data_IF_696067095811
#
_entry.id   IF_696067095811
#
_cell.length_a   1.000
_cell.length_b   1.000
_cell.length_c   1.000
_cell.angle_alpha   90.00
_cell.angle_beta   90.00
_cell.angle_gamma   90.00
#
_symmetry.space_group_name_H-M   'P 1'
#
loop_
_entity.id
_entity.type
_entity.pdbx_description
1 polymer ?
#
# COMPACT_ATOMS: atom_id res chain seq x y z
N UNK A 1 -19.47 12.89 3.68
CA UNK A 1 -19.11 12.01 3.95
C UNK A 1 -17.40 12.07 4.07
N UNK A 2 -17.13 13.12 3.93
CA UNK A 2 -15.41 13.18 4.32
C UNK A 2 -15.25 13.72 5.95
N UNK A 3 -16.22 14.34 5.92
CA UNK A 3 -16.05 14.98 7.29
C UNK A 3 -15.94 14.33 8.58
N UNK A 4 -16.49 13.17 8.25
CA UNK A 4 -16.78 11.76 9.21
C UNK A 4 -16.01 11.16 9.39
N UNK A 5 -15.04 11.02 8.70
CA UNK A 5 -13.50 10.22 7.88
C UNK A 5 -12.37 11.12 8.59
N UNK A 6 -12.40 12.30 9.25
CA UNK A 6 -11.74 12.49 9.84
C UNK A 6 -12.15 12.90 10.98
N UNK A 7 -12.94 12.67 11.99
CA UNK A 7 -13.45 12.63 12.92
C UNK A 7 -12.91 11.41 13.33
N UNK A 8 -12.83 10.03 12.33
CA UNK A 8 -12.53 8.61 12.96
C UNK A 8 -11.42 8.71 13.05
N UNK A 9 -10.35 9.27 11.92
CA UNK A 9 -9.17 9.04 12.07
C UNK A 9 -8.74 9.87 12.95
N UNK A 10 -9.36 10.97 13.74
CA UNK A 10 -8.91 10.96 15.30
C UNK A 10 -9.32 10.49 16.71
N UNK A 11 -10.16 9.56 15.90
CA UNK A 11 -10.71 8.58 17.25
C UNK A 11 -9.49 7.17 17.54
N UNK A 12 -8.62 6.58 16.04
CA UNK A 12 -8.03 5.56 16.10
C UNK A 12 -6.22 5.97 16.83
N UNK A 13 -5.89 4.78 17.37
CA UNK A 13 -4.49 5.01 17.80
C UNK A 13 -3.64 5.71 16.19
N UNK A 14 -2.68 6.69 17.27
CA UNK A 14 -1.76 7.51 15.97
C UNK A 14 -0.97 6.83 15.19
N UNK A 15 -1.09 5.02 15.43
CA UNK A 15 -0.30 4.25 13.96
C UNK A 15 -1.17 4.02 13.04
N UNK A 16 -2.66 3.99 13.22
CA UNK A 16 -3.81 3.88 12.30
C UNK A 16 -3.72 5.47 11.58
N UNK A 17 -3.77 6.53 12.14
CA UNK A 17 -4.05 7.75 11.60
C UNK A 17 -2.58 7.78 10.45
N UNK A 18 -1.55 7.23 10.86
CA UNK A 18 0.02 7.80 9.74
C UNK A 18 -0.32 6.36 8.24
N UNK A 19 -0.78 5.71 8.74
CA UNK A 19 -1.30 4.35 7.83
C UNK A 19 -2.19 4.97 6.72
N UNK A 20 -3.33 5.35 7.49
CA UNK A 20 -4.58 5.65 6.74
C UNK A 20 -4.14 6.75 5.93
N UNK A 21 -3.86 7.83 6.27
CA UNK A 21 -2.89 8.94 5.76
C UNK A 21 -2.16 8.88 4.51
N UNK A 22 -1.33 7.56 5.07
CA UNK A 22 -0.78 7.10 3.79
C UNK A 22 -1.60 6.60 2.46
N UNK A 23 -2.29 5.96 3.00
CA UNK A 23 -3.39 5.43 1.73
C UNK A 23 -3.64 6.58 0.92
N UNK A 24 -3.87 7.42 1.43
CA UNK A 24 -4.51 9.01 1.07
C UNK A 24 -3.70 9.45 0.49
N UNK A 25 -2.47 10.04 0.71
CA UNK A 25 -1.30 10.95 0.06
C UNK A 25 -0.69 10.44 -0.64
N UNK A 26 -1.02 8.82 -0.86
CA UNK A 26 0.41 7.69 -1.65
C UNK A 26 -0.59 7.27 -3.12
N UNK A 27 -1.89 8.04 -3.58
CA UNK A 27 -3.30 7.59 -4.64
C UNK A 27 -3.44 6.40 -4.35
N UNK A 28 -3.88 5.95 -2.85
CA UNK A 28 -4.62 4.40 -3.11
C UNK A 28 -3.33 3.26 -2.52
N UNK A 29 -4.18 1.97 -2.13
CA UNK A 29 -3.53 0.98 -1.73
C UNK A 29 -2.54 0.37 -2.95
N UNK A 30 -3.61 0.38 -4.04
CA UNK A 30 -2.54 0.04 -5.14
C UNK A 30 -1.31 0.83 -5.89
N UNK A 31 -1.27 2.00 -5.39
CA UNK A 31 -0.04 3.21 -6.14
C UNK A 31 1.29 2.79 -4.49
N UNK A 32 0.91 2.66 -3.75
CA UNK A 32 1.68 2.96 -2.43
C UNK A 32 2.32 1.19 -2.16
N UNK A 33 1.39 0.31 -2.73
CA UNK A 33 1.60 -1.22 -2.67
C UNK A 33 3.51 -1.24 -3.94
N UNK A 34 3.30 -0.23 -4.59
CA UNK A 34 4.23 -0.26 -6.03
C UNK A 34 5.44 0.72 -5.71
N UNK A 35 5.46 1.19 -4.07
CA UNK A 35 6.55 1.71 -3.57
C UNK A 35 7.55 1.05 -2.47
N UNK A 36 8.22 1.89 -2.60
CA UNK A 36 9.28 1.54 -1.07
C UNK A 36 10.23 2.50 -0.16
N UNK A 37 10.67 2.80 1.01
CA UNK A 37 11.40 3.34 1.66
C UNK A 37 12.84 3.46 0.88
N UNK A 38 13.64 2.17 1.25
CA UNK A 38 14.63 1.66 0.45
C UNK A 38 15.00 0.42 -0.51
N UNK A 39 14.79 1.07 -1.48
CA UNK A 39 15.19 -0.23 -2.71
C UNK A 39 16.28 -1.49 -2.08
N UNK A 40 16.92 -1.44 -1.71
CA UNK A 40 17.99 -2.32 -1.61
C UNK A 40 17.24 -3.92 -0.77
N UNK A 41 15.91 -3.05 0.04
CA UNK A 41 15.05 -4.53 1.22
C UNK A 41 14.09 -4.82 -0.34
N UNK A 42 13.88 -4.79 -1.63
CA UNK A 42 12.86 -4.47 -2.29
C UNK A 42 13.32 -5.73 -3.57
N UNK A 43 13.46 -7.10 -3.49
CA UNK A 43 14.03 -8.15 -4.11
C UNK A 43 13.28 -8.31 -5.32
N UNK A 44 11.87 -8.26 -5.58
CA UNK A 44 10.89 -8.04 -6.68
C UNK A 44 9.85 -7.75 -6.91
N UNK A 45 9.66 -7.31 -8.20
CA UNK A 45 8.31 -6.75 -8.74
C UNK A 45 7.18 -7.62 -8.50
N UNK A 46 6.16 -6.65 -8.36
CA UNK A 46 4.66 -6.97 -8.93
C UNK A 46 4.43 -7.67 -10.44
N UNK A 47 3.65 -9.01 -10.47
CA UNK A 47 3.57 -9.08 -12.41
C UNK A 47 2.93 -8.30 -12.48
N UNK A 48 3.17 -7.59 -13.87
CA UNK A 48 2.06 -6.59 -15.15
C UNK A 48 2.08 -5.25 -14.50
N UNK A 49 3.67 -4.57 -13.75
CA UNK A 49 3.45 -3.19 -12.92
C UNK A 49 4.16 -3.13 -13.76
N UNK A 50 4.57 -1.87 -13.38
CA UNK A 50 5.54 -0.92 -13.27
C UNK A 50 6.92 -0.99 -12.12
N UNK A 51 8.28 -1.08 -12.17
CA UNK A 51 9.12 -0.61 -11.31
C UNK A 51 8.71 -0.63 -10.70
N UNK A 52 9.02 -0.71 -9.22
CA UNK A 52 8.99 0.02 -7.94
C UNK A 52 10.05 1.20 -7.86
N UNK A 53 9.11 2.02 -7.08
CA UNK A 53 9.19 3.20 -7.07
C UNK A 53 9.77 3.84 -5.90
N UNK A 54 11.08 4.37 -5.38
CA UNK A 54 11.39 5.17 -3.92
C UNK A 54 10.50 6.26 -3.92
N UNK A 55 9.94 6.16 -2.28
CA UNK A 55 9.25 7.02 -1.74
C UNK A 55 9.85 8.25 -2.19
N UNK A 56 8.74 9.56 -2.55
CA UNK A 56 9.41 10.91 -2.76
C UNK A 56 10.31 11.76 -1.64
N UNK A 57 11.12 11.79 -1.21
CA UNK A 57 11.36 12.40 0.14
C UNK A 57 10.85 13.57 0.25
N UNK A 58 10.05 14.35 -0.15
CA UNK A 58 8.99 15.56 0.21
C UNK A 58 7.89 15.57 0.61
N UNK A 59 7.05 14.42 -0.17
CA UNK A 59 5.53 14.09 0.09
C UNK A 59 6.46 13.15 1.72
N UNK A 60 7.17 12.10 2.04
CA UNK A 60 7.78 11.59 3.29
C UNK A 60 7.56 12.59 4.20
N UNK A 61 8.20 13.58 4.05
CA UNK A 61 8.49 14.75 5.06
C UNK A 61 6.74 15.54 5.39
N UNK A 62 6.22 15.72 4.32
CA UNK A 62 5.00 16.58 4.61
C UNK A 62 4.41 15.48 5.51
N UNK A 63 3.76 14.14 4.95
CA UNK A 63 3.54 13.00 6.03
C UNK A 63 4.01 12.80 7.09
N UNK A 64 5.39 12.91 7.71
CA UNK A 64 5.69 13.23 9.02
C UNK A 64 5.26 14.46 9.96
N UNK A 65 5.60 15.83 9.35
CA UNK A 65 5.36 16.91 9.33
C UNK A 65 3.57 16.78 10.23
N UNK A 66 2.80 16.52 8.95
CA UNK A 66 1.33 16.44 9.57
C UNK A 66 1.19 15.13 10.62
N UNK A 67 1.59 14.21 10.40
CA UNK A 67 1.88 13.39 12.10
C UNK A 67 1.61 13.96 13.14
N UNK A 68 3.37 14.87 12.80
CA UNK A 68 4.14 15.32 14.18
C UNK A 68 2.84 16.63 14.69
N UNK A 69 2.25 17.39 13.87
CA UNK A 69 1.29 18.38 14.32
C UNK A 69 -0.17 17.79 15.10
N UNK A 70 -0.23 16.70 14.09
CA UNK A 70 -1.40 15.84 14.79
C UNK A 70 -0.86 15.65 16.68
N UNK A 71 -0.33 15.14 16.51
CA UNK A 71 0.85 14.57 17.68
C UNK A 71 0.93 15.67 19.03
N UNK A 72 1.10 17.16 18.16
CA UNK A 72 1.24 18.19 19.34
C UNK A 72 -0.16 18.87 19.61
N UNK A 73 -1.16 18.36 19.27
CA UNK A 73 -2.21 18.67 19.60
C UNK A 73 -3.21 18.16 21.21
N UNK A 74 -2.21 16.71 21.19
CA UNK A 74 -1.86 15.83 22.80
C UNK A 74 -1.18 16.65 23.18
N UNK A 75 -1.58 17.32 24.54
CA UNK A 75 -0.58 18.06 25.20
C UNK A 75 0.09 17.37 26.25
N UNK A 76 -0.87 16.17 26.31
CA UNK A 76 -0.10 15.32 27.58
C UNK A 76 1.41 14.61 26.97
N UNK A 77 1.62 14.41 25.76
CA UNK A 77 2.87 13.75 25.31
C UNK A 77 3.93 14.28 25.03
N UNK A 78 4.85 14.36 25.64
CA UNK A 78 6.40 15.28 25.95
C UNK A 78 6.92 15.15 24.26
N UNK A 79 7.83 16.19 23.65
CA UNK A 79 8.75 15.88 22.54
C UNK A 79 9.41 14.41 22.41
N UNK A 80 9.58 13.95 23.32
CA UNK A 80 10.38 12.66 23.69
C UNK A 80 9.50 11.20 22.74
N UNK A 81 7.83 11.28 23.33
CA UNK A 81 7.07 10.59 23.36
C UNK A 81 6.74 10.79 21.61
N UNK A 82 6.81 12.05 21.29
CA UNK A 82 6.30 12.63 20.48
C UNK A 82 7.31 11.53 19.00
N UNK A 83 8.78 11.52 19.53
CA UNK A 83 9.83 11.61 18.45
C UNK A 83 9.86 9.84 18.40
N UNK A 84 9.68 9.44 19.54
CA UNK A 84 8.92 7.79 19.48
C UNK A 84 8.56 7.30 18.29
N UNK A 85 6.77 7.90 18.62
CA UNK A 85 5.52 7.70 17.74
C UNK A 85 5.96 7.90 16.55
N UNK A 86 6.72 9.00 15.78
CA UNK A 86 7.06 9.24 14.64
C UNK A 86 7.97 8.44 14.19
N UNK A 87 8.71 8.16 14.74
CA UNK A 87 9.93 6.81 14.64
C UNK A 87 9.15 5.59 14.25
N UNK A 88 8.10 5.04 15.28
CA UNK A 88 7.41 4.13 15.03
C UNK A 88 6.19 3.82 13.74
N UNK A 89 6.39 5.15 13.17
CA UNK A 89 5.25 5.33 12.18
C UNK A 89 6.08 5.07 10.99
N UNK A 90 7.03 5.29 10.64
CA UNK A 90 7.91 5.26 9.49
C UNK A 90 8.17 3.53 9.51
N UNK A 91 8.33 3.12 10.68
CA UNK A 91 8.67 1.45 10.68
C UNK A 91 7.29 0.68 10.37
N UNK A 92 5.81 1.33 11.20
CA UNK A 92 5.13 0.62 10.49
C UNK A 92 4.39 1.19 9.12
N UNK A 93 4.82 1.60 8.65
CA UNK A 93 4.43 2.45 7.17
C UNK A 93 5.41 1.42 6.20
N UNK A 94 6.35 0.46 6.74
CA UNK A 94 7.21 -0.26 5.83
C UNK A 94 6.15 -1.34 5.76
N UNK A 95 5.46 -1.87 7.41
CA UNK A 95 5.21 -3.11 7.03
C UNK A 95 3.84 -3.10 6.45
N UNK A 96 3.26 -1.80 6.19
CA UNK A 96 2.16 -1.12 5.13
C UNK A 96 2.20 -1.88 4.13
N UNK A 97 3.08 -1.17 3.74
CA UNK A 97 3.50 -1.13 2.33
C UNK A 97 4.05 -2.90 1.94
N UNK A 98 4.68 -3.49 2.90
CA UNK A 98 4.73 -5.15 2.22
C UNK A 98 3.52 -5.92 2.57
N UNK A 99 2.79 -5.27 3.30
CA UNK A 99 1.57 -6.54 3.52
C UNK A 99 0.87 -6.00 2.31
N UNK A 100 0.62 -4.59 2.17
CA UNK A 100 0.04 -4.16 0.46
C UNK A 100 0.42 -4.78 -0.35
N UNK A 101 2.03 -4.93 -0.30
CA UNK A 101 2.82 -5.76 -1.70
C UNK A 101 2.35 -7.18 -1.90
N UNK A 102 2.26 -8.02 -0.82
CA UNK A 102 1.84 -9.08 -0.93
C UNK A 102 0.72 -9.58 -1.07
N UNK A 103 -0.39 -8.57 -0.40
CA UNK A 103 -1.80 -8.86 -1.15
C UNK A 103 -1.46 -8.35 -2.75
N UNK A 104 -1.51 -7.62 -3.37
CA UNK A 104 -1.35 -7.17 -4.68
C UNK A 104 -0.41 -8.59 -5.58
N UNK A 105 0.36 -9.06 -5.08
CA UNK A 105 0.93 -10.29 -5.98
C UNK A 105 0.02 -11.02 -5.95
N UNK A 106 -0.50 -11.60 -4.50
CA UNK A 106 -1.36 -12.90 -4.43
C UNK A 106 -2.19 -12.83 -5.65
N UNK A 107 -3.09 -11.15 -5.97
CA UNK A 107 -3.99 -11.34 -7.15
C UNK A 107 -3.62 -11.05 -7.80
N UNK A 108 -2.10 -10.59 -8.27
CA UNK A 108 -1.98 -11.09 -9.43
C UNK A 108 -1.55 -12.45 -10.47
N UNK A 109 -0.81 -13.14 -9.29
CA UNK A 109 -0.90 -14.42 -9.62
C UNK A 109 -2.28 -15.27 -9.53
N UNK A 110 -3.25 -15.28 -8.91
CA UNK A 110 -4.81 -15.60 -9.47
C UNK A 110 -4.97 -15.14 -10.34
N UNK A 111 -5.19 -13.55 -11.13
CA UNK A 111 -5.77 -13.50 -12.43
C UNK A 111 -5.00 -14.40 -13.57
N UNK A 112 -3.74 -14.21 -13.51
CA UNK A 112 -2.64 -14.84 -14.42
C UNK A 112 -3.18 -16.50 -14.13
N UNK A 113 -3.74 -16.99 -13.19
CA UNK A 113 -4.06 -18.41 -13.20
C UNK A 113 -5.18 -18.77 -13.91
N UNK A 114 -5.99 -17.59 -13.61
CA UNK A 114 -7.60 -17.73 -14.43
C UNK A 114 -7.33 -17.39 -15.66
N UNK A 115 -6.47 -16.73 -16.10
CA UNK A 115 -6.29 -16.31 -17.86
C UNK A 115 -5.78 -17.35 -18.53
N UNK A 116 -4.71 -18.06 -17.79
CA UNK A 116 -4.08 -19.37 -17.94
C UNK A 116 -5.59 -20.61 -18.35
N UNK A 117 -6.21 -20.94 -17.51
CA UNK A 117 -7.22 -21.98 -17.31
C UNK A 117 -8.35 -21.26 -18.46
N UNK A 118 -8.70 -20.34 -18.66
CA UNK A 118 -9.51 -19.48 -20.03
C UNK A 118 -8.95 -20.01 -21.08
N UNK A 119 -7.56 -19.45 -21.24
CA UNK A 119 -7.00 -19.84 -22.86
C UNK A 119 -6.85 -21.44 -23.04
N UNK A 120 -6.99 -21.79 -21.59
CA UNK A 120 -6.99 -23.79 -21.93
C UNK A 120 -8.19 -24.15 -22.83
N UNK A 121 -9.27 -23.66 -21.87
CA UNK A 121 -10.60 -24.20 -22.35
C UNK A 121 -10.69 -23.33 -23.80
N UNK A 122 -10.50 -22.01 -23.90
CA UNK A 122 -10.45 -21.74 -25.54
C UNK A 122 -9.71 -22.66 -26.85
N UNK A 123 -8.53 -22.80 -26.25
CA UNK A 123 -7.94 -23.94 -27.21
C UNK A 123 -8.56 -25.18 -27.25
N UNK A 124 -9.20 -25.47 -26.44
CA UNK A 124 -10.23 -27.39 -26.50
C UNK A 124 -11.06 -26.79 -27.23
N UNK A 125 -12.17 -26.01 -27.49
CA UNK A 125 -13.31 -25.64 -27.88
C UNK A 125 -12.82 -25.08 -29.51
N UNK A 126 -11.61 -24.42 -29.70
CA UNK A 126 -11.72 -24.59 -31.17
C UNK A 126 -10.93 -25.94 -31.82
N UNK A 127 -10.06 -26.67 -31.07
CA UNK A 127 -9.82 -27.91 -31.82
C UNK A 127 -11.21 -28.96 -31.73
N UNK A 128 -11.96 -28.75 -30.73
CA UNK A 128 -13.69 -29.49 -31.03
C UNK A 128 -14.34 -29.28 -32.16
N UNK A 129 -14.03 -27.73 -32.34
CA UNK A 129 -14.85 -27.20 -33.39
C UNK A 129 -14.38 -26.99 -34.73
N UNK A 130 -13.13 -27.44 -34.68
CA UNK A 130 -12.37 -28.14 -36.16
C UNK A 130 -12.56 -29.22 -36.42
N UNK A 131 -12.90 -30.47 -35.91
CA UNK A 131 -13.32 -31.70 -35.90
C UNK A 131 -14.68 -31.65 -36.00
N UNK A 132 -15.74 -31.30 -36.81
CA UNK A 132 -16.81 -31.32 -37.10
C UNK A 132 -17.15 -30.93 -38.12
N UNK A 133 -16.33 -31.37 -39.26
CA UNK A 133 -16.33 -31.06 -40.64
C UNK A 133 -16.35 -32.53 -41.29
#
# INVERSE_FOLDING_TARGET
MEKIKWEFMQVETSSFFFGGFALHLWGGPRELANRALDLSRVKENIPGRSPIKLIEANLLRLQISLYFDYLKRDQTLTNVQRAKLVSESITNMRFKIRDLRKREKKMATRGQRRNVQNNRKMRYNYKENQNVI
#
